data_IF_068886069584
#
_entry.id   IF_068886069584
#
_cell.length_a   1.000
_cell.length_b   1.000
_cell.length_c   1.000
_cell.angle_alpha   90.00
_cell.angle_beta   90.00
_cell.angle_gamma   90.00
#
_symmetry.space_group_name_H-M   'P 1'
#
loop_
_entity.id
_entity.type
_entity.pdbx_description
1 polymer ?
#
# COMPACT_ATOMS: atom_id res chain seq x y z
N UNK A 1 -23.19 -3.18 -29.35
CA UNK A 1 -22.99 -1.71 -28.94
C UNK A 1 -22.77 -2.00 -27.30
N UNK A 2 -22.19 -1.53 -26.83
CA UNK A 2 -21.68 -0.88 -25.62
C UNK A 2 -19.75 -0.97 -25.31
N UNK A 3 -19.48 0.06 -26.59
CA UNK A 3 -18.29 0.78 -26.57
C UNK A 3 -17.78 1.35 -24.72
N UNK A 4 -17.01 0.76 -24.24
CA UNK A 4 -16.48 1.17 -22.92
C UNK A 4 -15.62 2.59 -23.19
N UNK A 5 -16.48 3.66 -23.43
CA UNK A 5 -15.49 4.68 -23.40
C UNK A 5 -14.96 5.18 -22.47
N UNK A 6 -13.59 4.69 -22.34
CA UNK A 6 -12.11 5.14 -21.78
C UNK A 6 -12.45 6.54 -21.82
N UNK A 7 -12.67 7.24 -20.87
CA UNK A 7 -12.65 8.75 -20.42
C UNK A 7 -11.25 9.15 -20.98
N UNK A 8 -11.38 9.83 -21.74
CA UNK A 8 -10.00 10.44 -22.70
C UNK A 8 -9.47 11.63 -21.79
N UNK A 9 -9.89 11.65 -21.11
CA UNK A 9 -9.07 12.25 -20.02
C UNK A 9 -7.53 12.23 -19.06
N UNK A 10 -6.93 11.52 -19.97
CA UNK A 10 -5.11 11.50 -19.98
C UNK A 10 -4.72 12.17 -20.68
N UNK A 11 -5.17 13.50 -21.21
CA UNK A 11 -4.73 14.70 -21.24
C UNK A 11 -2.73 14.79 -20.93
N UNK A 12 -2.12 14.31 -22.09
CA UNK A 12 -0.50 14.33 -21.64
C UNK A 12 0.15 14.56 -20.59
N UNK A 13 0.21 13.36 -20.25
CA UNK A 13 1.01 13.47 -18.70
C UNK A 13 2.19 14.48 -18.54
N UNK A 14 1.88 15.98 -17.83
CA UNK A 14 2.61 17.19 -17.94
C UNK A 14 4.35 16.33 -17.42
N UNK A 15 5.69 16.85 -18.19
CA UNK A 15 6.57 16.08 -17.94
C UNK A 15 6.91 16.25 -16.61
N UNK A 16 6.89 17.71 -16.01
CA UNK A 16 7.48 18.16 -14.58
C UNK A 16 6.66 17.58 -13.75
N UNK A 17 5.47 16.39 -13.60
CA UNK A 17 4.85 15.14 -12.96
C UNK A 17 5.66 14.12 -12.90
N UNK A 18 5.79 13.45 -14.21
CA UNK A 18 6.63 12.73 -14.49
C UNK A 18 8.01 12.22 -13.97
N UNK A 19 8.79 13.75 -13.92
CA UNK A 19 10.05 13.87 -13.10
C UNK A 19 9.96 14.11 -12.07
N UNK A 20 9.23 14.77 -11.61
CA UNK A 20 9.01 14.81 -9.88
C UNK A 20 8.01 13.16 -9.54
N UNK A 21 7.59 12.59 -9.87
CA UNK A 21 7.23 11.23 -9.65
C UNK A 21 8.45 10.31 -9.72
N UNK A 22 9.78 10.17 -10.53
CA UNK A 22 10.67 9.54 -10.59
C UNK A 22 11.60 10.18 -9.52
N UNK A 23 11.73 11.20 -9.40
CA UNK A 23 12.43 11.88 -7.79
C UNK A 23 11.96 11.34 -6.81
N UNK A 24 10.80 11.06 -6.83
CA UNK A 24 9.36 10.69 -5.46
C UNK A 24 10.22 9.03 -5.62
N UNK A 25 10.08 8.16 -6.52
CA UNK A 25 10.53 6.71 -6.51
C UNK A 25 11.64 6.65 -5.51
N UNK A 26 12.93 7.54 -6.19
CA UNK A 26 14.57 7.30 -6.04
C UNK A 26 14.51 7.87 -4.39
N UNK A 27 13.67 8.81 -3.51
CA UNK A 27 13.67 9.37 -2.53
C UNK A 27 13.32 8.39 -1.21
N UNK A 28 12.34 7.52 -1.97
CA UNK A 28 11.19 6.33 -1.41
C UNK A 28 12.54 4.91 -1.69
N UNK A 29 13.59 4.80 -2.76
CA UNK A 29 14.41 3.62 -2.08
C UNK A 29 15.83 4.28 -0.88
N UNK A 30 16.17 5.22 -1.45
CA UNK A 30 17.52 5.72 -0.85
C UNK A 30 17.07 6.70 0.00
N UNK A 31 15.74 7.04 0.80
CA UNK A 31 15.44 8.05 1.70
C UNK A 31 16.16 9.37 2.41
N UNK A 32 16.55 10.22 1.28
CA UNK A 32 16.95 11.22 1.23
C UNK A 32 15.46 12.37 1.69
N UNK A 33 16.70 13.62 2.72
CA UNK A 33 15.21 14.04 2.99
C UNK A 33 14.29 15.20 1.93
N UNK A 34 13.13 15.98 2.68
CA UNK A 34 12.42 16.87 1.47
C UNK A 34 13.20 17.82 1.10
N UNK A 35 14.17 18.55 1.47
CA UNK A 35 15.08 19.80 1.16
C UNK A 35 16.01 19.04 0.08
N UNK A 36 16.81 17.98 0.02
CA UNK A 36 17.66 17.32 -1.10
C UNK A 36 16.55 16.84 -2.02
N UNK A 37 15.01 16.48 -1.78
CA UNK A 37 14.30 16.32 -3.01
C UNK A 37 14.22 17.69 -3.49
N UNK A 38 13.66 18.99 -3.35
CA UNK A 38 12.93 20.09 -4.03
C UNK A 38 14.72 20.74 -4.30
N UNK A 39 16.00 20.47 -3.92
CA UNK A 39 17.23 20.96 -4.22
C UNK A 39 17.58 20.36 -5.42
N UNK A 40 17.25 19.18 -5.87
CA UNK A 40 17.84 18.35 -7.07
C UNK A 40 16.21 18.75 -7.96
N UNK A 41 15.63 18.99 -7.68
CA UNK A 41 14.18 19.31 -8.19
C UNK A 41 14.73 20.76 -9.09
N UNK A 42 14.92 21.51 -8.50
CA UNK A 42 15.05 22.97 -8.62
C UNK A 42 16.49 22.42 -9.86
N UNK A 43 17.09 22.02 -9.60
CA UNK A 43 18.42 22.12 -10.52
C UNK A 43 18.26 21.45 -11.77
N UNK A 44 17.76 19.94 -11.80
CA UNK A 44 17.19 19.32 -12.88
C UNK A 44 16.79 19.91 -13.75
N UNK A 45 15.12 20.39 -13.14
CA UNK A 45 13.84 20.27 -13.79
C UNK A 45 13.31 21.88 -14.69
N UNK A 46 13.96 23.12 -13.73
CA UNK A 46 14.19 24.15 -13.72
C UNK A 46 12.37 24.63 -13.74
N UNK A 47 11.93 23.54 -12.82
CA UNK A 47 10.11 23.77 -12.72
C UNK A 47 10.11 23.56 -11.22
N UNK A 48 9.27 24.49 -10.36
CA UNK A 48 8.94 24.44 -9.23
C UNK A 48 7.91 23.54 -8.93
N UNK A 49 7.82 22.39 -9.33
CA UNK A 49 6.53 21.35 -8.70
C UNK A 49 6.71 21.05 -7.32
N UNK A 50 6.09 21.29 -6.47
CA UNK A 50 6.53 20.69 -4.91
C UNK A 50 6.35 19.80 -4.73
N UNK A 51 7.41 18.88 -3.72
CA UNK A 51 6.61 17.49 -3.31
C UNK A 51 5.48 17.04 -2.90
N UNK A 52 4.77 18.70 -2.14
CA UNK A 52 3.53 18.51 -1.59
C UNK A 52 2.79 17.83 -3.04
N UNK A 53 2.79 19.08 -4.73
CA UNK A 53 1.89 18.97 -5.76
C UNK A 53 2.43 16.95 -6.29
N UNK A 54 3.26 17.05 -5.99
CA UNK A 54 3.49 15.22 -6.64
C UNK A 54 2.93 14.87 -5.34
N UNK A 55 2.95 14.61 -4.43
CA UNK A 55 2.23 13.58 -3.11
C UNK A 55 0.64 13.99 -3.55
N UNK A 56 -0.24 14.96 -3.97
CA UNK A 56 -1.22 14.96 -4.48
C UNK A 56 -1.63 14.69 -5.17
N UNK A 57 -0.84 14.71 -6.94
CA UNK A 57 -1.21 13.96 -7.81
C UNK A 57 -1.65 12.84 -7.65
N UNK A 58 -0.20 11.86 -6.97
CA UNK A 58 -0.26 10.65 -6.52
C UNK A 58 -1.91 9.99 -6.05
N UNK A 59 -1.94 10.52 -5.05
CA UNK A 59 -3.27 10.65 -4.05
C UNK A 59 -4.94 10.26 -5.10
N UNK A 60 -4.23 11.51 -5.98
CA UNK A 60 -5.74 11.80 -6.69
C UNK A 60 -6.21 10.91 -7.70
N UNK A 61 -4.18 10.08 -8.48
CA UNK A 61 -4.57 8.92 -9.43
C UNK A 61 -4.87 7.74 -8.78
N UNK A 62 -4.35 7.88 -7.80
CA UNK A 62 -4.20 6.01 -6.96
C UNK A 62 -5.41 5.83 -6.11
N UNK A 63 -6.08 7.03 -6.04
CA UNK A 63 -7.29 6.90 -4.95
C UNK A 63 -7.00 6.36 -3.21
N UNK A 64 -5.44 6.23 -3.42
CA UNK A 64 -4.71 6.05 -2.05
C UNK A 64 -4.82 6.50 -1.13
N UNK A 65 -5.50 6.62 0.36
CA UNK A 65 -5.88 8.03 1.01
C UNK A 65 -5.58 6.95 2.38
N UNK A 66 -4.14 7.08 3.05
CA UNK A 66 -3.80 6.74 4.48
C UNK A 66 -4.57 7.52 5.50
N UNK A 67 -5.34 5.81 6.35
CA UNK A 67 -5.75 6.07 7.65
C UNK A 67 -4.74 6.61 8.69
N UNK A 68 -5.10 7.08 9.61
CA UNK A 68 -4.22 7.85 10.71
C UNK A 68 -4.68 7.16 12.09
N UNK A 69 -3.75 6.19 12.69
CA UNK A 69 -4.03 5.62 13.47
C UNK A 69 -3.47 5.95 14.97
N UNK A 70 -3.83 6.42 15.86
CA UNK A 70 -3.17 6.53 17.49
C UNK A 70 -2.30 5.15 17.54
N UNK A 71 -1.25 5.40 18.20
CA UNK A 71 -0.20 3.80 18.89
C UNK A 71 0.76 4.53 19.76
N UNK A 72 0.67 3.45 20.83
CA UNK A 72 1.70 3.58 21.68
C UNK A 72 2.82 4.06 21.19
N UNK A 73 3.68 4.87 22.04
CA UNK A 73 4.68 5.42 21.64
C UNK A 73 5.83 5.06 21.57
N UNK A 74 5.97 3.65 22.44
CA UNK A 74 6.39 2.15 22.36
C UNK A 74 6.32 1.43 21.11
N UNK A 75 4.83 1.54 20.74
CA UNK A 75 5.01 0.85 19.29
C UNK A 75 4.16 -0.87 20.45
N UNK A 76 3.66 -0.94 21.26
CA UNK A 76 3.01 -2.01 21.71
C UNK A 76 1.53 -2.49 21.26
N UNK A 77 0.43 -1.15 21.08
CA UNK A 77 -0.50 -1.63 20.39
C UNK A 77 -0.94 -0.17 19.62
N UNK A 78 -1.82 -0.18 18.59
CA UNK A 78 -2.53 0.78 17.63
C UNK A 78 -3.90 0.69 18.77
N UNK A 79 -4.28 2.05 18.79
CA UNK A 79 -5.62 2.53 19.87
C UNK A 79 -6.47 2.20 18.91
N UNK A 80 -7.21 1.19 18.34
CA UNK A 80 -8.01 1.01 17.36
C UNK A 80 -8.97 -0.32 18.16
N UNK A 81 -10.15 -0.66 17.56
CA UNK A 81 -10.85 -1.38 18.05
C UNK A 81 -11.17 -1.74 19.63
N UNK A 82 -10.86 -3.41 20.50
CA UNK A 82 -10.67 -3.10 21.78
C UNK A 82 -10.11 -1.78 22.48
N UNK A 83 -8.82 -1.84 22.12
CA UNK A 83 -8.14 -0.51 22.54
C UNK A 83 -8.35 1.05 22.12
N UNK A 84 -9.29 1.17 21.76
CA UNK A 84 -10.05 2.44 21.09
C UNK A 84 -10.18 3.46 22.22
N UNK A 85 -10.98 3.28 22.82
CA UNK A 85 -11.34 3.61 24.36
C UNK A 85 -10.02 4.30 24.99
N UNK A 86 -8.88 3.75 25.15
CA UNK A 86 -7.64 3.42 26.26
C UNK A 86 -6.63 4.69 25.72
N UNK A 87 -6.66 5.28 27.14
CA UNK A 87 -5.68 5.98 27.36
C UNK A 87 -4.44 5.73 27.58
N UNK A 88 -3.71 4.86 28.09
CA UNK A 88 -2.70 4.26 28.74
C UNK A 88 -2.33 3.04 27.99
N UNK A 89 -1.51 2.76 27.57
CA UNK A 89 -1.01 1.69 26.99
C UNK A 89 -1.38 0.46 27.86
N UNK A 90 -1.73 -0.92 28.11
CA UNK A 90 -1.88 -1.91 28.95
C UNK A 90 -0.61 -2.78 28.77
N UNK A 91 0.00 -2.37 28.15
CA UNK A 91 1.63 -3.53 28.48
C UNK A 91 2.60 -2.38 28.80
N UNK A 92 2.74 -1.35 28.18
CA UNK A 92 3.85 -0.42 28.72
C UNK A 92 3.92 0.65 30.22
N UNK A 93 2.15 1.42 29.90
CA UNK A 93 1.86 2.21 31.03
C UNK A 93 1.93 3.84 30.37
N UNK A 94 2.58 3.86 28.78
CA UNK A 94 2.54 5.40 28.70
C UNK A 94 1.58 5.79 28.18
N UNK A 95 1.19 7.00 28.25
CA UNK A 95 -0.17 7.98 28.06
C UNK A 95 0.15 7.90 26.55
N UNK A 96 -1.55 7.62 26.12
CA UNK A 96 -1.50 7.66 24.45
C UNK A 96 -1.40 9.00 23.77
N UNK A 97 -1.67 10.46 24.87
CA UNK A 97 -1.95 11.63 24.50
C UNK A 97 -0.52 12.31 25.35
N UNK A 98 0.32 13.40 24.64
CA UNK A 98 0.91 14.27 24.93
C UNK A 98 0.11 15.02 25.69
N UNK A 99 0.95 16.10 26.31
CA UNK A 99 0.20 17.43 27.30
C UNK A 99 -0.16 18.27 26.63
N UNK A 100 -0.59 18.33 25.19
CA UNK A 100 -1.42 19.01 24.47
C UNK A 100 -2.34 18.27 23.90
N UNK A 101 -3.03 17.06 24.51
CA UNK A 101 -3.64 16.16 23.79
C UNK A 101 -3.46 15.82 22.35
N UNK A 102 -2.83 15.45 22.28
CA UNK A 102 -2.59 15.22 20.56
C UNK A 102 -1.57 13.67 20.97
N UNK A 103 -1.73 12.49 20.01
CA UNK A 103 -1.47 11.21 20.16
C UNK A 103 0.31 11.34 20.30
N UNK A 104 1.00 11.04 21.15
CA UNK A 104 2.70 10.67 21.15
C UNK A 104 3.04 9.86 20.01
N UNK A 105 2.08 9.13 19.34
CA UNK A 105 3.15 8.59 18.30
C UNK A 105 1.57 8.03 16.99
N UNK A 106 2.06 8.38 15.70
CA UNK A 106 0.27 7.80 14.70
C UNK A 106 0.95 7.10 14.37
N UNK A 107 0.66 5.77 13.47
CA UNK A 107 0.69 4.84 12.42
C UNK A 107 -0.10 5.49 11.04
N UNK A 108 0.60 5.86 10.29
CA UNK A 108 -0.39 5.76 9.24
C UNK A 108 -0.43 4.50 8.04
N UNK A 109 -1.87 4.26 7.87
CA UNK A 109 -2.42 2.79 7.36
C UNK A 109 -2.63 2.95 6.20
N UNK A 110 -2.44 1.96 5.37
CA UNK A 110 -2.68 1.93 3.60
C UNK A 110 -3.66 0.75 3.72
N UNK A 111 -4.67 1.33 3.15
CA UNK A 111 -5.95 -0.18 3.42
C UNK A 111 -5.04 -0.89 2.38
N UNK A 112 -4.85 -2.24 3.30
CA UNK A 112 -5.10 -3.81 1.67
C UNK A 112 -6.05 -3.52 0.85
N UNK A 113 -7.39 -3.59 1.44
CA UNK A 113 -8.59 -3.67 0.12
C UNK A 113 -8.14 -2.53 -0.83
N UNK A 114 -7.84 -1.22 -0.39
CA UNK A 114 -8.07 -0.34 -0.97
C UNK A 114 -6.97 -0.57 -2.76
N UNK A 115 -5.54 -0.66 -2.12
CA UNK A 115 -4.29 -1.37 -2.70
C UNK A 115 -4.45 -2.67 -3.72
N UNK A 116 -5.43 -3.63 -3.40
CA UNK A 116 -6.01 -4.62 -4.34
C UNK A 116 -7.16 -4.16 -5.01
N UNK A 117 -7.54 -3.73 -4.58
CA UNK A 117 -8.56 -2.83 -6.06
C UNK A 117 -8.05 -2.00 -7.09
N UNK A 118 -6.97 -1.29 -6.32
CA UNK A 118 -6.54 -0.56 -7.64
C UNK A 118 -5.33 -1.55 -8.46
N UNK A 119 -4.81 -2.84 -7.86
CA UNK A 119 -3.99 -3.66 -8.48
C UNK A 119 -4.97 -4.27 -9.38
N UNK A 120 -6.29 -4.80 -8.79
CA UNK A 120 -6.95 -5.71 -10.27
C UNK A 120 -7.55 -4.33 -11.21
N UNK A 121 -7.64 -3.30 -11.10
CA UNK A 121 -8.07 -2.87 -11.65
C UNK A 121 -7.04 -2.40 -12.97
N UNK A 122 -5.46 -2.55 -13.36
CA UNK A 122 -4.57 -3.12 -13.96
C UNK A 122 -4.60 -4.34 -14.32
N UNK A 123 -5.03 -4.26 -16.05
CA UNK A 123 -5.07 -5.74 -16.82
C UNK A 123 -3.83 -6.73 -16.46
N UNK A 124 -2.55 -5.92 -16.50
CA UNK A 124 -1.31 -6.54 -16.07
C UNK A 124 -0.60 -7.56 -14.51
N UNK A 125 -0.97 -5.89 -13.73
CA UNK A 125 -1.05 -6.58 -12.19
C UNK A 125 -2.22 -7.25 -11.70
N UNK A 126 -3.69 -7.87 -12.70
CA UNK A 126 -4.56 -8.35 -12.66
C UNK A 126 -3.82 -10.06 -12.45
N UNK A 127 -3.21 -10.03 -13.88
CA UNK A 127 -2.45 -11.48 -14.47
C UNK A 127 -1.85 -12.28 -13.28
N UNK A 128 -0.71 -11.40 -13.11
CA UNK A 128 -0.06 -11.26 -12.04
C UNK A 128 -0.86 -12.03 -10.45
N UNK A 129 -1.64 -11.06 -10.19
CA UNK A 129 -2.34 -11.77 -9.32
C UNK A 129 -3.23 -13.10 -9.16
N UNK A 130 -3.04 -13.59 -10.38
CA UNK A 130 -3.90 -14.57 -11.18
C UNK A 130 -2.83 -15.98 -10.84
N UNK A 131 -1.58 -16.05 -10.32
CA UNK A 131 -0.30 -16.30 -10.68
C UNK A 131 -1.00 -18.02 -9.35
N UNK A 132 -1.72 -17.84 -8.05
CA UNK A 132 -1.83 -18.51 -7.07
C UNK A 132 -2.76 -19.62 -8.25
N UNK A 133 -4.00 -19.36 -8.96
CA UNK A 133 -4.68 -20.18 -9.31
C UNK A 133 -4.09 -20.73 -10.50
N UNK A 134 -3.05 -20.32 -11.57
CA UNK A 134 -2.53 -20.52 -12.33
C UNK A 134 -1.30 -22.00 -12.17
N UNK A 135 -1.02 -21.64 -11.48
CA UNK A 135 -0.14 -22.46 -10.70
C UNK A 135 -0.18 -23.67 -10.25
N UNK A 136 -1.74 -23.71 -9.61
CA UNK A 136 -2.85 -24.66 -9.29
C UNK A 136 -3.20 -25.54 -10.26
N UNK A 137 -3.50 -25.12 -11.79
CA UNK A 137 -3.76 -25.61 -12.22
C UNK A 137 -2.63 -26.63 -12.96
N UNK A 138 -1.25 -25.90 -13.39
CA UNK A 138 -0.64 -26.32 -13.86
C UNK A 138 0.40 -27.80 -12.74
N UNK A 139 0.40 -27.53 -11.76
CA UNK A 139 0.85 -28.39 -10.94
C UNK A 139 0.70 -29.96 -11.38
N UNK A 140 1.44 -30.46 -11.08
CA UNK A 140 1.09 -32.25 -11.87
C UNK A 140 2.26 -33.12 -11.05
N UNK A 141 2.99 -32.96 -10.22
CA UNK A 141 3.45 -33.61 -9.52
C UNK A 141 3.42 -32.94 -7.92
N UNK A 142 3.94 -34.14 -6.98
CA UNK A 142 4.03 -34.05 -5.74
C UNK A 142 5.01 -33.34 -5.05
N UNK A 143 5.73 -32.44 -5.50
CA UNK A 143 6.99 -31.67 -5.28
C UNK A 143 6.97 -30.41 -4.75
N UNK A 144 7.62 -30.04 -3.97
CA UNK A 144 7.32 -28.42 -3.26
C UNK A 144 8.12 -27.20 -3.87
N UNK A 145 7.35 -26.89 -4.63
CA UNK A 145 7.75 -25.97 -5.44
C UNK A 145 7.41 -24.64 -5.00
N UNK A 146 6.50 -24.67 -4.42
CA UNK A 146 5.53 -22.93 -3.98
C UNK A 146 4.98 -23.20 -2.60
N UNK A 147 4.62 -21.98 -2.07
CA UNK A 147 4.19 -22.01 -0.60
C UNK A 147 2.77 -22.52 -0.70
N UNK A 148 2.16 -22.70 -1.99
CA UNK A 148 0.77 -23.44 -2.17
C UNK A 148 1.03 -24.68 -1.96
N UNK A 149 2.16 -25.77 -2.21
CA UNK A 149 2.50 -27.06 -2.14
C UNK A 149 2.21 -27.31 -0.63
N UNK A 150 2.48 -26.19 0.42
CA UNK A 150 2.23 -26.66 1.96
C UNK A 150 1.17 -27.10 2.61
N UNK A 151 1.77 -27.55 3.38
CA UNK A 151 0.42 -28.43 4.73
C UNK A 151 -0.52 -27.20 4.83
N UNK A 152 -0.13 -26.33 5.17
CA UNK A 152 -0.80 -25.58 5.59
C UNK A 152 -1.57 -24.58 4.72
N UNK A 153 -1.35 -24.80 3.58
CA UNK A 153 -1.89 -23.93 2.77
C UNK A 153 -3.22 -24.30 2.24
N UNK A 154 -3.15 -26.06 1.99
CA UNK A 154 -4.22 -27.18 1.74
C UNK A 154 -4.78 -27.13 2.61
N UNK A 155 -4.69 -26.93 4.40
CA UNK A 155 -5.49 -26.56 5.34
C UNK A 155 -6.48 -25.21 5.40
N UNK A 156 -6.05 -24.24 5.16
CA UNK A 156 -6.64 -23.38 4.61
C UNK A 156 -7.66 -23.39 3.10
N UNK A 157 -7.26 -24.10 2.69
CA UNK A 157 -8.57 -24.40 1.50
C UNK A 157 -9.74 -25.37 1.89
N UNK A 158 -8.77 -26.13 2.75
CA UNK A 158 -10.36 -27.41 2.69
C UNK A 158 -11.19 -26.69 3.79
N UNK A 159 -11.04 -25.54 4.35
CA UNK A 159 -11.80 -24.33 5.52
C UNK A 159 -12.39 -23.07 4.46
N UNK A 160 -12.39 -23.78 3.33
CA UNK A 160 -13.12 -22.20 2.19
C UNK A 160 -12.83 -21.51 1.55
N UNK A 161 -11.07 -20.82 2.11
CA UNK A 161 -10.85 -19.40 2.48
C UNK A 161 -10.05 -19.17 1.39
N UNK A 162 -10.04 -20.40 -0.42
CA UNK A 162 -9.48 -19.96 -1.39
C UNK A 162 -10.41 -20.64 -2.45
N UNK A 163 -11.89 -19.93 -2.54
CA UNK A 163 -12.82 -20.73 -3.35
C UNK A 163 -12.70 -20.14 -4.51
N UNK A 164 -12.15 -18.61 -4.56
CA UNK A 164 -12.03 -18.08 -5.78
C UNK A 164 -10.88 -17.75 -6.18
N UNK A 165 -10.64 -17.64 -7.75
CA UNK A 165 -9.97 -18.02 -8.90
C UNK A 165 -8.85 -16.49 -8.75
N UNK A 166 -9.33 -15.84 -8.03
CA UNK A 166 -8.80 -14.34 -7.86
C UNK A 166 -8.22 -14.18 -6.48
N UNK A 167 -8.76 -15.25 -5.24
CA UNK A 167 -8.48 -15.38 -3.82
C UNK A 167 -6.75 -14.87 -3.84
N UNK A 168 -6.27 -13.91 -3.19
CA UNK A 168 -4.90 -13.82 -3.30
C UNK A 168 -4.70 -14.08 -1.56
N UNK A 169 -3.34 -15.17 -1.73
CA UNK A 169 -2.74 -15.28 -0.28
C UNK A 169 -1.60 -14.24 -0.22
N UNK A 170 -1.53 -13.85 1.16
CA UNK A 170 -0.54 -13.07 1.88
C UNK A 170 0.48 -13.76 2.79
N UNK A 171 1.11 -13.74 2.55
CA UNK A 171 2.41 -14.21 4.24
C UNK A 171 2.76 -13.39 4.46
N UNK A 172 2.92 -12.98 6.01
CA UNK A 172 3.45 -12.01 6.82
C UNK A 172 5.18 -12.41 6.85
N UNK A 173 5.82 -12.36 6.14
CA UNK A 173 7.71 -12.44 6.62
C UNK A 173 8.20 -11.54 7.45
#
# INVERSE_FOLDING_TARGET
>A
EDTMQIDDKFDTLNKEIIEGLKLLHLKSLYNFTESAYDDILNIFTANNISLYKIKKYLKEITGLIPAFYDMCENSCICYTGQYESYRICPICNSTRLDTRGKAKKIMPYLSVKDRLKLQFNDANRAKELYYRHQYLINKNDDDLDDIFDGKIYKELVNENLFDDERDVAFTAS
#
